data_IF_238086625215
#
_entry.id   IF_238086625215
#
_cell.length_a   1.000
_cell.length_b   1.000
_cell.length_c   1.000
_cell.angle_alpha   90.00
_cell.angle_beta   90.00
_cell.angle_gamma   90.00
#
_symmetry.space_group_name_H-M   'P 1'
#
loop_
_entity.id
_entity.type
_entity.pdbx_description
1 polymer ?
#
# COMPACT_ATOMS: atom_id res chain seq x y z
N UNK A 1 4.99 18.05 7.39
CA UNK A 1 4.59 16.72 7.94
C UNK A 1 4.40 15.47 7.20
N UNK A 2 4.82 14.73 7.50
CA UNK A 2 3.99 13.38 6.52
C UNK A 2 2.51 12.77 7.22
N UNK A 3 1.56 12.26 6.64
CA UNK A 3 0.17 11.74 6.93
C UNK A 3 0.14 10.45 7.18
N UNK A 4 -0.10 9.48 7.94
CA UNK A 4 -0.35 8.16 7.87
C UNK A 4 -1.63 7.75 7.94
N UNK A 5 -2.33 7.58 6.63
CA UNK A 5 -3.86 7.38 6.24
C UNK A 5 -4.19 6.52 6.86
N UNK A 6 -4.98 5.99 6.98
CA UNK A 6 -5.71 4.66 7.91
C UNK A 6 -5.48 3.54 6.79
N UNK A 7 -5.16 2.28 6.94
CA UNK A 7 -5.48 1.35 5.60
C UNK A 7 -6.56 0.25 6.13
N UNK A 8 -6.74 -0.35 5.36
CA UNK A 8 -7.57 -1.82 5.70
C UNK A 8 -6.84 -2.51 4.49
N UNK A 9 -6.62 -3.83 5.01
CA UNK A 9 -6.27 -4.77 4.02
C UNK A 9 -7.01 -5.90 4.15
N UNK A 10 -8.01 -6.57 3.29
CA UNK A 10 -8.81 -7.75 3.21
C UNK A 10 -8.42 -8.67 2.35
N UNK A 11 -8.89 -9.90 2.73
CA UNK A 11 -8.58 -11.14 1.38
C UNK A 11 -10.16 -11.29 0.70
N UNK A 12 -9.96 -11.41 -0.56
CA UNK A 12 -11.15 -11.54 -1.81
C UNK A 12 -10.63 -12.56 -2.39
N UNK A 13 -11.10 -13.64 -2.00
CA UNK A 13 -10.85 -14.67 -2.84
C UNK A 13 -9.23 -14.99 -3.33
N UNK A 14 -9.21 -14.29 -4.72
CA UNK A 14 -7.32 -14.80 -5.38
C UNK A 14 -7.36 -13.36 -5.17
N UNK A 15 -7.38 -12.25 -4.81
CA UNK A 15 -7.47 -11.32 -4.61
C UNK A 15 -6.92 -10.59 -3.08
N UNK A 16 -6.19 -9.60 -2.33
CA UNK A 16 -6.32 -8.38 -1.92
C UNK A 16 -7.19 -7.51 -2.23
N UNK A 17 -7.79 -7.06 -1.44
CA UNK A 17 -8.69 -6.01 -1.46
C UNK A 17 -7.81 -4.83 -0.47
N UNK A 18 -7.53 -3.86 -1.07
CA UNK A 18 -6.93 -2.63 -0.11
C UNK A 18 -7.42 -1.50 0.02
N UNK A 19 -8.09 -0.73 1.33
CA UNK A 19 -8.58 0.67 1.11
C UNK A 19 -7.26 1.35 2.14
N UNK A 20 -7.56 2.34 1.69
CA UNK A 20 -6.84 3.51 2.23
C UNK A 20 -7.40 5.06 2.29
N UNK A 21 -7.67 5.51 3.38
CA UNK A 21 -8.39 7.23 3.54
C UNK A 21 -7.58 8.43 2.77
N UNK A 22 -7.54 8.74 1.84
CA UNK A 22 -6.68 10.22 0.99
C UNK A 22 -8.04 10.94 0.75
N UNK A 23 -8.84 11.32 1.64
CA UNK A 23 -9.44 12.53 1.60
C UNK A 23 -8.64 13.88 1.09
N UNK A 24 -9.50 14.22 -0.11
CA UNK A 24 -8.96 15.78 -0.57
C UNK A 24 -8.34 15.74 -1.45
N UNK A 25 -7.14 14.58 -1.68
CA UNK A 25 -6.63 14.20 -2.59
C UNK A 25 -6.98 13.92 -4.65
N UNK A 26 -6.43 14.44 -5.37
CA UNK A 26 -6.98 14.31 -6.71
C UNK A 26 -5.74 12.80 -7.15
N UNK A 27 -6.79 12.01 -7.75
CA UNK A 27 -6.04 10.84 -9.01
C UNK A 27 -4.45 11.24 -8.95
N UNK A 28 -3.94 12.26 -9.92
CA UNK A 28 -2.64 13.01 -10.21
C UNK A 28 -1.86 13.50 -9.34
N UNK A 29 -2.01 13.38 -7.53
CA UNK A 29 -2.02 13.73 -6.73
C UNK A 29 -1.10 13.01 -5.76
N UNK A 30 -1.45 10.90 -6.59
CA UNK A 30 -1.10 10.04 -5.92
C UNK A 30 -0.39 9.25 -6.92
N UNK A 31 0.91 8.75 -6.34
CA UNK A 31 1.72 7.50 -6.89
C UNK A 31 1.38 6.40 -6.43
N UNK A 32 1.10 5.41 -6.80
CA UNK A 32 1.16 3.94 -5.52
C UNK A 32 2.25 2.97 -6.49
N UNK A 33 3.10 2.75 -5.81
CA UNK A 33 4.17 1.97 -6.41
C UNK A 33 4.45 -0.05 -5.71
N UNK A 34 4.06 -0.63 -6.28
CA UNK A 34 4.24 -2.03 -5.67
C UNK A 34 4.86 -2.81 -6.30
N UNK A 35 5.72 -3.56 -5.35
CA UNK A 35 6.76 -4.82 -5.62
C UNK A 35 5.90 -6.40 -5.55
N UNK A 36 6.22 -7.61 -5.52
CA UNK A 36 5.77 -9.05 -5.08
C UNK A 36 5.10 -8.71 -3.73
N UNK A 37 6.12 -8.37 -2.86
CA UNK A 37 5.22 -8.45 -1.32
C UNK A 37 5.09 -7.16 -0.67
N UNK A 38 5.48 -5.84 -1.64
CA UNK A 38 4.57 -4.21 -1.11
C UNK A 38 3.96 -3.43 -1.52
N UNK A 39 3.53 -2.56 -1.36
CA UNK A 39 3.05 -1.48 -1.42
C UNK A 39 3.41 -0.09 -0.64
N UNK A 40 3.88 0.64 -1.94
CA UNK A 40 3.83 1.93 -1.40
C UNK A 40 3.02 3.24 -1.84
N UNK A 41 2.58 3.73 -1.24
CA UNK A 41 1.92 5.60 -1.34
C UNK A 41 2.52 6.14 -1.13
N UNK A 42 2.40 7.48 -2.54
CA UNK A 42 3.08 8.62 -2.62
C UNK A 42 1.56 9.49 -2.78
N UNK A 43 1.72 10.71 -1.89
CA UNK A 43 0.74 11.96 -2.48
C UNK A 43 0.84 13.27 -1.92
N UNK A 44 1.15 14.04 -2.46
CA UNK A 44 1.15 15.04 -1.94
C UNK A 44 0.38 16.42 -2.78
N UNK A 45 -0.61 16.51 -1.61
CA UNK A 45 -1.21 18.00 -1.86
C UNK A 45 -0.70 19.50 -2.02
N UNK A 46 -0.44 19.98 -3.59
CA UNK A 46 0.57 21.53 -3.49
C UNK A 46 -0.82 21.62 -2.46
N UNK A 47 -0.29 22.62 -2.16
CA UNK A 47 -0.81 24.06 -1.05
C UNK A 47 -1.42 25.16 -2.08
N UNK A 48 -2.76 25.36 -2.13
CA UNK A 48 -3.20 26.48 -2.83
C UNK A 48 -2.13 27.77 -1.90
N UNK A 49 -1.50 28.34 -3.26
CA UNK A 49 -0.68 29.16 -2.12
C UNK A 49 -1.23 30.24 -1.48
N UNK A 50 -1.07 30.79 -0.36
CA UNK A 50 -2.07 31.49 0.34
C UNK A 50 -3.25 32.03 -0.26
N UNK A 51 -4.34 32.30 0.24
CA UNK A 51 -5.14 33.16 0.39
C UNK A 51 -4.81 33.76 1.81
N UNK A 52 -4.28 35.09 1.42
CA UNK A 52 -3.51 35.47 3.05
C UNK A 52 -4.84 36.12 3.17
N UNK A 53 -5.97 36.20 2.95
CA UNK A 53 -7.57 36.65 3.14
C UNK A 53 -8.07 36.18 4.63
N UNK A 54 -8.15 34.58 4.75
CA UNK A 54 -8.45 34.38 5.69
C UNK A 54 -7.84 33.48 7.16
N UNK A 55 -7.99 34.45 8.33
CA UNK A 55 -7.36 34.40 9.52
C UNK A 55 -8.43 33.03 10.19
N UNK A 56 -7.57 31.54 10.23
CA UNK A 56 -7.62 31.21 10.48
C UNK A 56 -7.60 30.89 12.13
N UNK A 57 -8.88 30.65 12.34
CA UNK A 57 -8.67 30.60 14.22
C UNK A 57 -8.19 29.17 14.78
N UNK A 58 -8.58 27.88 14.39
CA UNK A 58 -8.18 26.60 14.31
C UNK A 58 -8.19 25.87 13.51
N UNK A 59 -7.43 24.99 13.35
CA UNK A 59 -7.54 23.81 12.31
C UNK A 59 -6.34 22.22 12.63
N UNK A 60 -7.58 21.07 12.26
CA UNK A 60 -6.94 19.96 12.91
C UNK A 60 -7.19 19.06 11.40
N UNK A 61 -6.91 19.77 10.40
CA UNK A 61 -6.90 19.55 9.17
C UNK A 61 -4.85 19.91 8.74
N UNK A 62 -5.01 18.55 8.19
CA UNK A 62 -3.59 18.28 7.99
C UNK A 62 -3.50 18.23 6.46
N UNK A 63 -3.07 19.23 6.21
CA UNK A 63 -1.90 19.21 4.66
C UNK A 63 -0.90 18.91 4.79
N UNK A 64 -0.31 18.01 3.50
CA UNK A 64 0.82 17.34 3.44
C UNK A 64 0.96 16.41 2.63
N UNK A 65 2.40 15.74 2.90
CA UNK A 65 2.90 14.69 2.03
C UNK A 65 2.54 13.46 2.54
N UNK A 66 1.66 12.28 1.64
CA UNK A 66 1.33 11.23 2.40
C UNK A 66 2.51 10.33 1.97
N UNK A 67 3.31 9.58 2.73
CA UNK A 67 4.10 8.51 2.57
C UNK A 67 4.43 7.16 2.93
N UNK A 68 3.48 6.29 2.63
CA UNK A 68 2.99 4.73 3.42
C UNK A 68 3.48 3.75 2.48
N UNK A 69 4.25 3.03 3.51
CA UNK A 69 4.61 1.70 3.09
C UNK A 69 3.78 0.38 3.80
N UNK A 70 3.76 -0.56 3.22
CA UNK A 70 3.33 -1.81 3.96
C UNK A 70 3.11 -3.23 3.11
N UNK A 71 3.46 -4.03 4.35
CA UNK A 71 3.90 -5.13 3.19
C UNK A 71 2.45 -6.25 3.30
N UNK A 72 2.42 -6.95 2.26
CA UNK A 72 1.44 -8.10 1.74
C UNK A 72 1.67 -9.15 2.75
N UNK A 73 0.38 -9.79 2.88
CA UNK A 73 0.82 -11.19 4.06
C UNK A 73 0.96 -12.69 2.39
N UNK A 74 1.11 -12.38 1.62
CA UNK A 74 1.20 -13.14 0.43
C UNK A 74 2.00 -12.22 -0.42
N UNK A 75 2.83 -13.15 -1.33
CA UNK A 75 3.03 -12.53 -3.00
C UNK A 75 1.72 -12.07 -3.94
N UNK A 76 2.10 -11.07 -4.61
CA UNK A 76 1.09 -10.55 -5.72
C UNK A 76 1.78 -10.56 -6.68
N UNK A 77 1.07 -10.51 -8.13
CA UNK A 77 1.35 -10.72 -9.76
C UNK A 77 1.46 -8.59 -9.96
N UNK A 78 2.09 -7.80 -9.54
CA UNK A 78 2.39 -6.48 -9.58
C UNK A 78 2.02 -6.21 -10.94
N UNK A 79 1.88 -6.76 -11.84
CA UNK A 79 1.90 -6.58 -13.08
C UNK A 79 0.05 -6.26 -13.47
N UNK A 80 -0.42 -6.72 -12.74
CA UNK A 80 -1.99 -7.22 -12.33
C UNK A 80 -2.55 -6.22 -11.42
N UNK A 81 -2.19 -5.59 -10.64
CA UNK A 81 -2.44 -4.68 -9.71
C UNK A 81 -3.90 -3.32 -10.39
N UNK A 82 -4.31 -3.07 -9.74
CA UNK A 82 -5.54 -1.99 -10.06
C UNK A 82 -5.49 -0.95 -8.64
N UNK A 83 -5.42 0.19 -9.34
CA UNK A 83 -5.56 1.53 -8.52
C UNK A 83 -6.73 2.37 -8.46
N UNK A 84 -8.17 2.27 -7.79
CA UNK A 84 -9.21 3.75 -8.28
C UNK A 84 -9.25 4.44 -6.86
N UNK A 85 -9.44 5.47 -7.33
CA UNK A 85 -9.71 6.61 -6.47
C UNK A 85 -11.08 7.02 -6.78
N UNK A 86 -12.28 6.70 -5.10
CA UNK A 86 -13.53 7.31 -5.29
C UNK A 86 -14.11 7.59 -3.82
N UNK A 87 -14.33 9.30 -4.09
CA UNK A 87 -15.04 9.35 -2.20
C UNK A 87 -13.99 10.14 -1.56
N UNK A 88 -12.58 9.98 -1.86
CA UNK A 88 -11.47 10.18 -1.30
C UNK A 88 -10.87 9.14 -0.75
N UNK A 89 -11.76 7.52 -1.15
CA UNK A 89 -10.92 6.51 -0.62
C UNK A 89 -10.47 5.69 -1.87
N UNK A 90 -8.90 5.12 -1.43
CA UNK A 90 -8.25 4.86 -2.70
C UNK A 90 -8.43 3.48 -2.36
N UNK A 91 -8.78 2.39 -3.29
CA UNK A 91 -8.80 1.24 -3.47
C UNK A 91 -8.08 0.74 -4.77
N UNK A 92 -7.13 -0.38 -3.64
CA UNK A 92 -6.26 -1.46 -4.67
C UNK A 92 -7.01 -2.48 -4.69
N UNK A 93 -6.57 -3.62 -6.26
CA UNK A 93 -6.94 -4.43 -6.07
C UNK A 93 -5.96 -5.48 -6.48
N UNK A 94 -5.73 -6.20 -6.02
CA UNK A 94 -4.18 -6.86 -6.04
C UNK A 94 -4.15 -8.60 -6.16
N UNK A 95 -4.17 -9.06 -7.17
CA UNK A 95 -4.28 -10.34 -7.49
C UNK A 95 -2.79 -11.29 -6.91
N UNK A 96 -3.11 -12.06 -5.89
CA UNK A 96 -2.24 -12.96 -5.73
C UNK A 96 -1.71 -13.69 -6.37
N UNK A 97 -0.16 -14.00 -6.03
CA UNK A 97 0.61 -14.91 -6.65
C UNK A 97 0.37 -16.08 -6.16
N UNK A 98 0.21 -17.45 -7.22
CA UNK A 98 -0.25 -18.51 -7.31
C UNK A 98 0.70 -19.52 -6.15
N UNK A 99 0.58 -19.98 -5.40
CA UNK A 99 1.19 -20.73 -4.41
C UNK A 99 1.93 -21.75 -4.86
N UNK A 100 3.26 -21.74 -4.87
CA UNK A 100 4.41 -23.12 -5.45
C UNK A 100 3.99 -23.75 -4.67
N UNK A 101 3.75 -24.88 -5.31
CA UNK A 101 2.92 -26.14 -4.86
C UNK A 101 4.52 -26.52 -3.50
N UNK A 102 3.82 -26.88 -2.54
CA UNK A 102 4.88 -27.13 -1.43
C UNK A 102 5.23 -28.10 -1.57
N UNK A 103 6.97 -28.21 -2.09
CA UNK A 103 7.78 -29.32 -2.51
C UNK A 103 8.39 -30.64 -0.95
N UNK A 104 7.89 -31.39 -0.95
CA UNK A 104 8.41 -32.34 0.24
C UNK A 104 9.85 -32.52 -0.12
N UNK A 105 11.13 -31.60 1.33
CA UNK A 105 12.28 -32.07 1.21
C UNK A 105 12.67 -33.14 2.01
N UNK A 106 13.34 -34.05 1.35
CA UNK A 106 14.00 -35.43 2.08
C UNK A 106 14.74 -35.13 3.08
N UNK A 107 15.28 -35.31 4.00
CA UNK A 107 16.27 -35.03 5.03
C UNK A 107 17.22 -36.26 5.28
N UNK A 108 18.37 -35.82 4.56
CA UNK A 108 19.62 -36.78 4.46
C UNK A 108 20.19 -36.97 6.19
N UNK A 109 20.60 -38.28 6.54
CA UNK A 109 21.44 -38.11 7.30
C UNK A 109 22.92 -37.93 6.95
N UNK A 110 23.74 -37.04 7.42
CA UNK A 110 24.80 -37.06 7.18
C UNK A 110 25.46 -37.22 8.48
N UNK A 111 26.39 -38.86 8.30
CA UNK A 111 27.09 -39.58 9.64
C UNK A 111 28.81 -39.37 9.04
N UNK A 112 29.07 -38.26 9.86
CA UNK A 112 30.54 -37.85 10.52
C UNK A 112 31.14 -39.53 10.88
N UNK A 113 31.67 -40.17 10.44
CA UNK A 113 32.78 -40.98 11.52
C UNK A 113 34.58 -40.73 10.67
N UNK A 114 34.80 -40.05 12.08
CA UNK A 114 36.06 -39.87 12.39
C UNK A 114 36.94 -40.96 12.06
N UNK A 115 37.94 -40.92 11.53
CA UNK A 115 38.78 -42.41 11.63
C UNK A 115 39.51 -42.13 12.68
#
# INVERSE_FOLDING_TARGET
MVLLPPIEIAEAGTNFSVRVALPGFKADDIEVFTDARSVTIKAEQKEESGTEEKKVQYSEFRTGRVLRQFELPSEIVPDKAKAELQEGILSLTLAKAEAVAKKKIDVESVSNRAA
#
